data_IF_039308532645
#
_entry.id   IF_039308532645
#
_cell.length_a   1.000
_cell.length_b   1.000
_cell.length_c   1.000
_cell.angle_alpha   90.00
_cell.angle_beta   90.00
_cell.angle_gamma   90.00
#
_symmetry.space_group_name_H-M   'P 1'
#
loop_
_entity.id
_entity.type
_entity.pdbx_description
1 polymer ?
#
# COMPACT_ATOMS: atom_id res chain seq x y z
N UNK A 1 -26.79 16.59 19.13
CA UNK A 1 -25.09 16.17 18.47
C UNK A 1 -24.20 18.03 19.14
N UNK A 2 -23.61 17.54 19.67
CA UNK A 2 -22.82 18.73 20.25
C UNK A 2 -21.94 19.42 18.80
N UNK A 3 -21.80 20.81 18.72
CA UNK A 3 -21.42 21.66 17.75
C UNK A 3 -19.87 20.91 16.72
N UNK A 4 -18.99 19.94 17.72
CA UNK A 4 -18.22 19.21 17.13
C UNK A 4 -18.69 18.07 16.22
N UNK A 5 -19.31 17.61 16.22
CA UNK A 5 -20.08 16.41 15.45
C UNK A 5 -21.13 16.76 13.89
N UNK A 6 -21.29 18.21 14.19
CA UNK A 6 -21.89 18.65 13.03
C UNK A 6 -20.68 19.16 12.59
N UNK A 7 -20.00 19.77 12.85
CA UNK A 7 -18.88 20.53 12.16
C UNK A 7 -18.00 18.96 11.20
N UNK A 8 -17.60 18.24 11.84
CA UNK A 8 -17.16 16.67 11.30
C UNK A 8 -17.81 16.54 10.16
N UNK A 9 -19.13 16.05 10.61
CA UNK A 9 -20.32 15.51 9.28
C UNK A 9 -20.19 16.76 7.90
N UNK A 10 -19.99 17.84 8.50
CA UNK A 10 -20.11 18.56 7.28
C UNK A 10 -18.39 18.69 6.31
N UNK A 11 -17.93 18.17 7.61
CA UNK A 11 -15.97 18.01 6.78
C UNK A 11 -16.01 17.07 5.87
N UNK A 12 -16.62 15.47 6.41
CA UNK A 12 -17.09 14.55 5.67
C UNK A 12 -17.85 14.45 4.18
N UNK A 13 -18.66 15.58 4.51
CA UNK A 13 -19.58 15.90 3.41
C UNK A 13 -19.07 16.39 2.05
N UNK A 14 -18.00 17.79 2.76
CA UNK A 14 -17.29 18.44 1.65
C UNK A 14 -16.05 17.38 1.05
N UNK A 15 -15.39 16.61 2.33
CA UNK A 15 -14.29 15.75 0.95
C UNK A 15 -14.70 14.56 0.36
N UNK A 16 -16.25 13.93 0.44
CA UNK A 16 -16.69 13.43 -0.42
C UNK A 16 -17.15 13.81 -2.11
N UNK A 17 -17.76 15.21 -1.68
CA UNK A 17 -18.08 16.08 -2.91
C UNK A 17 -16.60 16.45 -3.71
N UNK A 18 -15.38 16.47 -2.67
CA UNK A 18 -14.24 16.98 -3.88
C UNK A 18 -13.51 15.84 -4.77
N UNK A 19 -13.87 14.78 -4.09
CA UNK A 19 -12.99 13.59 -4.23
C UNK A 19 -14.51 12.49 -4.34
N UNK A 20 -15.58 11.92 -5.27
CA UNK A 20 -16.50 11.28 -5.50
C UNK A 20 -16.04 10.05 -5.73
N UNK A 21 -14.92 9.77 -6.04
CA UNK A 21 -14.13 8.28 -6.72
C UNK A 21 -13.87 7.98 -5.12
N UNK A 22 -13.39 8.54 -4.36
CA UNK A 22 -13.13 7.41 -3.19
C UNK A 22 -14.49 6.89 -2.05
N UNK A 23 -15.56 7.49 -2.84
CA UNK A 23 -16.65 7.11 -1.86
C UNK A 23 -17.39 5.78 -2.83
N UNK A 24 -17.12 6.26 -3.88
CA UNK A 24 -17.61 5.69 -4.84
C UNK A 24 -17.08 3.58 -4.85
N UNK A 25 -15.90 4.34 -4.64
CA UNK A 25 -15.02 2.89 -4.58
C UNK A 25 -15.37 2.00 -2.69
N UNK A 26 -15.35 3.29 -2.32
CA UNK A 26 -15.57 2.51 -0.68
C UNK A 26 -17.22 1.58 -0.80
N UNK A 27 -18.10 2.44 -1.47
CA UNK A 27 -19.53 1.65 -1.88
C UNK A 27 -19.39 0.34 -2.16
N UNK A 28 -18.50 0.33 -3.74
CA UNK A 28 -18.52 -1.11 -4.94
C UNK A 28 -17.70 -1.63 -3.60
N UNK A 29 -16.60 -1.53 -3.33
CA UNK A 29 -15.82 -2.55 -2.85
C UNK A 29 -16.99 -3.16 -1.31
N UNK A 30 -17.91 -2.88 -1.21
CA UNK A 30 -18.39 -2.96 0.30
C UNK A 30 -19.52 -3.99 -0.43
N UNK A 31 -20.35 -3.29 -2.20
CA UNK A 31 -21.24 -4.27 -2.35
C UNK A 31 -20.44 -5.90 -3.37
N UNK A 32 -19.28 -5.54 -3.53
CA UNK A 32 -18.55 -6.33 -4.40
C UNK A 32 -18.12 -7.58 -3.01
N UNK A 33 -17.50 -7.46 -2.07
CA UNK A 33 -17.25 -8.12 -0.97
C UNK A 33 -18.68 -8.90 -0.16
N UNK A 34 -19.60 -8.09 -0.30
CA UNK A 34 -21.12 -8.99 -0.02
C UNK A 34 -21.61 -9.88 -0.86
N UNK A 35 -21.42 -9.37 -2.27
CA UNK A 35 -21.75 -10.56 -2.97
C UNK A 35 -21.05 -12.04 -3.61
N UNK A 36 -19.42 -11.61 -3.47
CA UNK A 36 -18.93 -12.49 -3.70
C UNK A 36 -18.16 -13.08 -2.75
N UNK A 37 -18.23 -12.67 -1.37
CA UNK A 37 -17.53 -13.18 -0.13
C UNK A 37 -16.25 -12.74 0.12
N UNK A 38 -15.42 -12.15 -0.74
CA UNK A 38 -14.36 -11.23 -0.62
C UNK A 38 -13.58 -10.17 -1.94
N UNK A 39 -12.61 -9.54 -1.14
CA UNK A 39 -12.37 -8.85 -1.64
C UNK A 39 -10.57 -8.91 -2.76
N UNK A 40 -9.87 -8.32 -3.53
CA UNK A 40 -9.14 -8.76 -4.41
C UNK A 40 -7.93 -7.43 -4.04
N UNK A 41 -6.88 -7.60 -4.49
CA UNK A 41 -5.88 -6.97 -4.57
C UNK A 41 -5.93 -6.71 -6.14
N UNK A 42 -4.85 -5.62 -6.74
CA UNK A 42 -4.47 -5.31 -8.32
C UNK A 42 -4.04 -6.69 -8.84
N UNK A 43 -3.51 -7.59 -8.14
CA UNK A 43 -2.94 -8.88 -8.52
C UNK A 43 -4.02 -10.03 -8.41
N UNK A 44 -4.95 -9.80 -7.56
CA UNK A 44 -5.99 -10.78 -7.91
C UNK A 44 -5.87 -11.87 -6.63
N UNK A 45 -4.83 -11.34 -5.52
CA UNK A 45 -4.77 -12.04 -4.35
C UNK A 45 -6.23 -12.04 -3.49
N UNK A 46 -7.17 -12.55 -3.26
CA UNK A 46 -8.33 -12.48 -2.57
C UNK A 46 -7.85 -12.96 -0.54
N UNK A 47 -8.91 -11.65 0.06
CA UNK A 47 -8.94 -11.54 1.49
C UNK A 47 -10.74 -11.85 1.42
N UNK A 48 -11.14 -13.20 2.16
CA UNK A 48 -12.36 -13.37 2.52
C UNK A 48 -12.57 -12.34 3.37
N UNK A 49 -13.92 -12.26 3.13
CA UNK A 49 -14.90 -10.87 3.92
C UNK A 49 -16.19 -12.54 4.73
N UNK A 50 -15.71 -13.13 5.79
CA UNK A 50 -17.32 -13.83 5.79
C UNK A 50 -18.22 -13.25 6.68
N UNK A 51 -17.50 -11.87 7.79
CA UNK A 51 -18.34 -11.47 8.64
C UNK A 51 -19.34 -10.02 7.77
N UNK A 52 -19.22 -9.95 6.63
CA UNK A 52 -19.43 -9.06 5.76
C UNK A 52 -20.93 -8.11 6.01
N UNK A 53 -21.72 -9.57 6.09
CA UNK A 53 -23.51 -9.34 6.41
C UNK A 53 -23.91 -9.84 7.99
N UNK A 54 -22.75 -9.88 9.09
CA UNK A 54 -23.20 -10.25 10.10
C UNK A 54 -23.97 -9.66 10.46
N UNK A 55 -24.89 -10.23 11.61
CA UNK A 55 -26.09 -9.43 12.05
C UNK A 55 -25.64 -8.34 12.87
N UNK A 56 -24.57 -9.02 13.61
CA UNK A 56 -24.48 -7.73 14.65
C UNK A 56 -23.63 -6.75 13.68
N UNK A 57 -24.30 -5.11 14.32
CA UNK A 57 -23.51 -4.16 13.34
C UNK A 57 -22.62 -3.80 13.50
N UNK A 58 -21.87 -4.05 14.97
CA UNK A 58 -20.32 -3.27 15.23
C UNK A 58 -19.07 -4.51 14.11
N UNK A 59 -19.58 -5.91 14.59
CA UNK A 59 -19.15 -6.77 13.48
C UNK A 59 -18.91 -6.72 12.37
N UNK A 60 -20.34 -6.50 11.55
CA UNK A 60 -20.64 -6.24 10.10
C UNK A 60 -19.51 -4.65 9.63
N UNK A 61 -19.91 -3.54 10.80
CA UNK A 61 -18.71 -2.73 10.17
C UNK A 61 -17.17 -2.48 10.19
N UNK A 62 -17.05 -3.64 10.92
CA UNK A 62 -15.30 -3.95 11.41
C UNK A 62 -14.65 -4.51 9.76
N UNK A 63 -15.46 -5.90 9.32
CA UNK A 63 -15.78 -6.51 8.08
C UNK A 63 -15.38 -5.50 7.28
N UNK A 64 -16.49 -4.62 7.31
CA UNK A 64 -16.72 -3.61 5.99
C UNK A 64 -15.48 -2.47 5.87
N UNK A 65 -15.20 -2.10 6.80
CA UNK A 65 -13.85 -0.99 6.88
C UNK A 65 -12.46 -1.85 6.32
N UNK A 66 -12.61 -3.26 6.88
CA UNK A 66 -11.40 -4.58 6.53
C UNK A 66 -11.53 -4.55 4.94
N UNK A 67 -12.52 -4.83 4.97
CA UNK A 67 -12.66 -5.29 2.64
C UNK A 67 -12.13 -3.76 2.42
N UNK A 68 -12.46 -2.18 2.68
CA UNK A 68 -12.56 -1.45 2.14
C UNK A 68 -10.77 -1.53 2.09
N UNK A 69 -10.57 -1.51 3.14
CA UNK A 69 -8.48 -1.52 3.02
C UNK A 69 -7.80 -2.52 2.31
N UNK A 70 -8.60 -3.71 2.47
CA UNK A 70 -7.57 -4.59 2.19
C UNK A 70 -6.82 -4.73 0.44
N UNK A 71 -7.98 -4.35 -0.16
CA UNK A 71 -7.35 -4.13 -1.83
C UNK A 71 -6.32 -3.22 -2.00
N UNK A 72 -6.05 -2.24 -1.03
CA UNK A 72 -5.06 -1.35 -0.76
C UNK A 72 -3.81 -1.74 -0.15
N UNK A 73 -4.08 -2.05 1.00
CA UNK A 73 -2.90 -2.59 1.48
C UNK A 73 -2.64 -3.70 1.33
N UNK A 74 -2.91 -4.10 0.80
CA UNK A 74 -2.86 -6.22 -0.16
C UNK A 74 -1.97 -5.73 -1.28
N UNK A 75 -2.53 -4.76 -2.14
CA UNK A 75 -1.51 -4.36 -3.49
C UNK A 75 -0.40 -3.56 -3.11
N UNK A 76 -0.29 -2.52 -1.94
CA UNK A 76 1.02 -2.39 -1.79
C UNK A 76 1.85 -3.56 -1.12
N UNK A 77 1.54 -4.23 -0.10
CA UNK A 77 2.56 -5.59 -0.54
C UNK A 77 2.49 -6.80 -1.48
N UNK A 78 1.80 -6.64 -2.64
CA UNK A 78 2.03 -7.45 -3.55
C UNK A 78 3.25 -6.56 -4.50
N UNK A 79 2.88 -5.38 -4.57
CA UNK A 79 4.31 -4.48 -5.43
C UNK A 79 5.11 -4.33 -4.54
N UNK A 80 5.59 -4.41 -3.26
CA UNK A 80 7.24 -4.42 -2.69
C UNK A 80 7.81 -5.67 -2.94
N UNK A 81 6.43 -6.99 -2.51
CA UNK A 81 7.47 -8.11 -2.88
C UNK A 81 7.77 -8.25 -4.64
N UNK A 82 7.40 -7.85 -5.56
CA UNK A 82 7.50 -7.78 -6.63
C UNK A 82 8.85 -7.12 -7.03
N UNK A 83 9.31 -5.89 -5.92
CA UNK A 83 9.99 -4.87 -6.26
C UNK A 83 11.27 -5.49 -5.75
N UNK A 84 11.11 -6.39 -4.53
CA UNK A 84 12.01 -7.12 -4.10
C UNK A 84 12.56 -8.35 -4.93
N UNK A 85 11.80 -8.75 -6.13
CA UNK A 85 12.47 -9.96 -6.82
C UNK A 85 13.41 -9.34 -7.85
N UNK A 86 12.32 -7.92 -8.38
CA UNK A 86 13.03 -7.09 -9.75
C UNK A 86 14.34 -6.86 -8.76
N UNK A 87 14.64 -6.49 -7.82
CA UNK A 87 15.76 -5.57 -7.55
C UNK A 87 16.73 -6.90 -6.91
N UNK A 88 16.43 -8.13 -6.79
CA UNK A 88 17.15 -8.83 -6.09
C UNK A 88 17.80 -9.65 -7.31
N UNK A 89 17.33 -9.72 -8.88
CA UNK A 89 18.38 -9.70 -9.80
C UNK A 89 19.22 -8.90 -10.12
N UNK A 90 19.47 -7.64 -9.82
CA UNK A 90 20.37 -6.54 -10.14
C UNK A 90 21.22 -6.21 -9.30
N UNK A 91 21.47 -6.65 -7.75
CA UNK A 91 21.94 -6.66 -6.98
C UNK A 91 23.44 -7.62 -7.17
N UNK A 92 24.21 -6.79 -7.03
CA UNK A 92 26.01 -7.05 -7.47
C UNK A 92 26.19 -7.89 -5.57
N UNK A 93 25.56 -9.20 -5.53
CA UNK A 93 26.06 -9.97 -4.79
C UNK A 93 27.03 -9.89 -3.27
N UNK A 94 28.13 -9.18 -4.06
CA UNK A 94 29.44 -9.33 -3.31
C UNK A 94 29.40 -7.69 -2.82
N UNK A 95 28.72 -6.90 -2.82
CA UNK A 95 28.90 -5.32 -2.58
C UNK A 95 27.51 -5.06 -2.17
N UNK A 96 26.27 -5.51 -2.29
CA UNK A 96 25.21 -4.68 -1.72
C UNK A 96 24.09 -6.46 -1.62
N UNK A 97 23.45 -6.10 -0.18
CA UNK A 97 22.50 -7.06 0.23
C UNK A 97 21.46 -6.38 0.82
N UNK A 98 20.29 -7.04 0.47
CA UNK A 98 18.76 -6.78 0.76
C UNK A 98 19.01 -7.22 2.50
N UNK A 99 18.74 -6.58 3.46
CA UNK A 99 18.77 -6.38 5.17
C UNK A 99 17.15 -7.05 5.08
N UNK A 100 16.04 -6.34 4.67
CA UNK A 100 14.70 -5.98 5.39
C UNK A 100 13.93 -5.37 4.85
N UNK A 101 12.80 -5.55 4.98
CA UNK A 101 11.62 -4.63 4.89
C UNK A 101 10.82 -4.67 5.95
N UNK A 102 10.50 -3.34 5.67
CA UNK A 102 10.17 -2.44 6.88
C UNK A 102 8.54 -1.57 6.36
N UNK A 103 7.56 -2.11 6.35
CA UNK A 103 5.78 -1.21 6.45
C UNK A 103 6.53 -1.12 4.43
N UNK A 104 6.83 0.21 3.93
CA UNK A 104 7.09 0.12 2.23
C UNK A 104 8.18 0.46 2.06
N UNK A 105 9.19 0.26 2.80
CA UNK A 105 10.77 0.49 2.91
C UNK A 105 11.42 -1.35 2.61
N UNK A 106 12.27 -0.68 1.30
CA UNK A 106 13.56 -1.95 1.81
C UNK A 106 15.07 -0.95 1.71
N UNK A 107 15.01 -1.80 2.92
CA UNK A 107 17.00 -1.66 3.60
C UNK A 107 17.77 -2.25 2.81
N UNK A 108 18.87 -1.45 2.65
CA UNK A 108 19.96 -2.20 1.83
C UNK A 108 21.47 -1.98 2.76
N UNK A 109 22.50 -2.64 3.09
CA UNK A 109 23.71 -2.62 2.75
C UNK A 109 24.66 -2.63 1.45
N UNK A 110 25.03 -1.52 1.36
CA UNK A 110 25.49 -1.53 0.02
C UNK A 110 27.24 -0.91 0.29
N UNK A 111 28.23 -1.03 -0.73
CA UNK A 111 29.74 -0.63 -1.19
C UNK A 111 29.35 0.86 -0.52
N UNK A 112 30.20 1.92 -0.43
CA UNK A 112 29.84 3.14 -0.64
C UNK A 112 30.58 3.49 -1.88
N UNK A 113 31.39 2.98 -2.49
CA UNK A 113 31.47 2.85 -3.91
C UNK A 113 30.73 3.07 -5.14
N UNK A 114 29.83 2.15 -4.68
CA UNK A 114 28.66 1.87 -5.95
C UNK A 114 27.23 2.50 -5.33
N UNK A 115 27.14 3.19 -4.14
CA UNK A 115 26.20 3.53 -3.57
C UNK A 115 25.12 4.71 -4.22
N UNK A 116 25.58 5.75 -4.75
CA UNK A 116 25.15 6.81 -5.50
C UNK A 116 24.45 6.28 -6.91
N UNK A 117 25.39 5.00 -7.43
CA UNK A 117 24.57 4.43 -9.16
C UNK A 117 23.64 3.33 -8.49
N UNK A 118 23.94 2.91 -7.76
CA UNK A 118 23.03 1.20 -7.56
C UNK A 118 21.76 1.64 -6.74
N UNK A 119 22.04 2.95 -6.18
CA UNK A 119 20.48 3.49 -5.44
C UNK A 119 19.66 4.29 -6.84
N UNK A 120 19.95 4.61 -7.50
CA UNK A 120 19.05 5.19 -8.67
C UNK A 120 18.38 3.84 -9.60
N UNK A 121 19.69 3.06 -9.63
CA UNK A 121 18.78 1.33 -10.21
C UNK A 121 17.82 0.97 -9.69
N UNK A 122 18.13 0.64 -8.70
CA UNK A 122 16.81 0.33 -7.11
C UNK A 122 15.73 1.15 -7.40
N UNK A 123 15.99 2.16 -7.45
CA UNK A 123 14.67 3.24 -7.28
C UNK A 123 13.59 3.21 -8.90
N UNK A 124 14.46 3.11 -9.88
CA UNK A 124 14.24 2.93 -11.13
C UNK A 124 13.54 1.40 -11.37
N UNK A 125 13.75 0.44 -10.85
CA UNK A 125 13.35 -0.97 -10.75
C UNK A 125 12.02 -0.60 -10.50
N UNK A 126 12.08 -0.92 -9.12
CA UNK A 126 10.89 -0.27 -7.99
C UNK A 126 10.12 0.39 -8.17
N UNK A 127 10.22 1.78 -9.12
CA UNK A 127 9.19 2.58 -9.94
C UNK A 127 8.53 1.91 -11.06
N UNK A 128 9.47 1.03 -11.72
CA UNK A 128 8.17 0.05 -12.86
C UNK A 128 8.36 -0.95 -12.87
N UNK A 129 8.26 -1.83 -11.81
CA UNK A 129 7.79 -3.30 -11.05
C UNK A 129 6.38 -3.50 -11.91
N UNK A 130 5.54 -2.56 -11.67
CA UNK A 130 3.83 -2.95 -12.22
C UNK A 130 3.83 -1.37 -13.01
N UNK A 131 2.71 -1.66 -13.78
CA UNK A 131 2.47 -0.03 -14.42
C UNK A 131 0.89 -0.49 -14.13
N UNK A 132 0.47 0.86 -13.56
CA UNK A 132 -0.79 1.45 -13.06
C UNK A 132 -0.67 3.05 -12.64
N UNK A 133 -2.10 3.21 -13.06
CA UNK A 133 -2.67 4.71 -13.61
C UNK A 133 -1.90 5.83 -12.85
N UNK A 134 -1.48 5.65 -11.89
CA UNK A 134 -0.58 6.44 -10.97
C UNK A 134 1.06 6.49 -11.31
N UNK A 135 2.06 7.21 -10.76
CA UNK A 135 3.26 6.36 -10.82
C UNK A 135 3.51 6.33 -9.44
N UNK A 136 4.41 5.48 -9.56
CA UNK A 136 4.84 4.94 -8.32
C UNK A 136 6.31 5.65 -8.09
N UNK A 137 6.64 6.60 -6.79
CA UNK A 137 7.74 6.99 -6.80
C UNK A 137 8.36 6.53 -5.35
N UNK A 138 9.69 6.43 -5.99
CA UNK A 138 10.65 5.98 -4.49
C UNK A 138 11.59 6.65 -4.32
N UNK A 139 11.41 7.65 -3.49
CA UNK A 139 12.11 8.36 -2.34
C UNK A 139 13.69 7.24 -1.89
N UNK A 140 14.89 7.79 -2.14
CA UNK A 140 15.98 7.30 -1.46
C UNK A 140 16.69 8.09 -0.39
N UNK A 141 17.32 7.22 0.43
CA UNK A 141 17.77 7.80 1.49
C UNK A 141 19.03 7.10 2.02
N UNK A 142 20.57 7.72 1.74
CA UNK A 142 21.67 7.08 2.20
C UNK A 142 22.12 7.56 3.71
N UNK A 143 22.78 6.50 4.39
CA UNK A 143 23.38 7.12 5.52
C UNK A 143 24.68 5.89 6.39
N UNK A 144 25.19 6.20 7.53
CA UNK A 144 25.92 4.76 7.56
C UNK A 144 25.07 4.02 8.50
N UNK A 145 23.85 4.40 8.59
CA UNK A 145 23.11 3.63 9.31
C UNK A 145 21.76 4.36 8.75
N UNK A 146 20.29 3.08 9.76
CA UNK A 146 19.48 2.82 9.26
C UNK A 146 18.45 4.40 9.46
N UNK A 147 18.65 5.16 10.84
CA UNK A 147 18.55 6.32 11.51
C UNK A 147 19.04 7.79 10.34
N UNK A 148 20.38 7.47 9.93
CA UNK A 148 21.13 8.53 9.28
C UNK A 148 20.34 8.18 7.87
N UNK A 149 19.93 7.61 7.33
CA UNK A 149 19.33 7.12 5.97
C UNK A 149 17.65 8.17 6.20
N UNK A 150 17.29 8.11 6.97
CA UNK A 150 15.82 8.29 7.33
C UNK A 150 15.05 9.53 6.88
#
# INVERSE_FOLDING_TARGET
PTRRSSDLQNYIKQYFQRYPGIYEYMQRTRQLASEQGFVETILGRRLYTPDIDARNVMVRKAAERAAINAPLQGSAADIIKLAMIEVDKILPKDQAKLLLQVHDELVFEVDSNIADELSKQIADVMQSVLEISVPLVVEVGQGKNWDDAH
#
